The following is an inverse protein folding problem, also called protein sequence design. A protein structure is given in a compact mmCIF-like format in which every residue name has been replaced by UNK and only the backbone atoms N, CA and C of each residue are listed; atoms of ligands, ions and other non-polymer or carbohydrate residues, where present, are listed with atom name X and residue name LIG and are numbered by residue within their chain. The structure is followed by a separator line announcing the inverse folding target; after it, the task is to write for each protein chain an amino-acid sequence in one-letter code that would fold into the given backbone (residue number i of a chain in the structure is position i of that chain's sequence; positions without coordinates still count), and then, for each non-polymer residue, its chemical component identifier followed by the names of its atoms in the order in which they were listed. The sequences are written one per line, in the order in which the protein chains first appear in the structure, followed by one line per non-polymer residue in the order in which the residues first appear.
data_IF_884379947861
#
_entry.id   IF_884379947861
#
_cell.length_a   1.000
_cell.length_b   1.000
_cell.length_c   1.000
_cell.angle_alpha   90.00
_cell.angle_beta   90.00
_cell.angle_gamma   90.00
#
_symmetry.space_group_name_H-M   'P 1'
#
loop_
_entity.id
_entity.type
_entity.pdbx_description
1 polymer ?
#
# COMPACT_ATOMS: atom_id res chain seq x y z
N UNK A 1 1.05 -7.79 -13.21
CA UNK A 1 1.27 -9.15 -12.11
C UNK A 1 0.51 -9.34 -10.88
N UNK A 2 1.50 -10.14 -10.48
CA UNK A 2 -0.05 -10.63 -9.44
C UNK A 2 0.01 -10.09 -8.01
N UNK A 3 -1.39 -9.32 -7.88
CA UNK A 3 -1.05 -8.57 -6.62
C UNK A 3 -1.09 -9.54 -4.94
N UNK A 4 -1.15 -10.82 -5.19
CA UNK A 4 -0.56 -11.28 -3.94
C UNK A 4 0.60 -11.57 -3.61
N UNK A 5 0.64 -10.84 -2.46
CA UNK A 5 2.15 -11.52 -1.26
C UNK A 5 2.83 -12.82 -1.73
N UNK A 6 4.04 -12.49 -1.78
CA UNK A 6 4.84 -14.24 -2.12
C UNK A 6 5.34 -14.74 -1.20
N UNK A 7 4.90 -14.03 0.31
CA UNK A 7 5.05 -14.72 1.50
C UNK A 7 4.00 -14.90 2.65
N UNK A 8 4.03 -15.65 3.66
CA UNK A 8 2.60 -15.44 4.85
C UNK A 8 2.09 -14.59 5.26
N UNK A 9 0.86 -14.42 4.78
CA UNK A 9 0.14 -13.29 5.55
C UNK A 9 -1.22 -13.30 6.40
N UNK A 10 -1.32 -14.55 7.09
CA UNK A 10 -2.52 -14.67 7.86
C UNK A 10 -2.39 -13.83 9.33
N UNK A 11 -3.61 -13.98 9.64
CA UNK A 11 -4.01 -13.30 11.59
C UNK A 11 -3.48 -11.80 11.25
N UNK A 12 -4.11 -10.96 10.15
CA UNK A 12 -3.54 -9.41 9.73
C UNK A 12 -5.41 -8.76 10.16
N UNK A 13 -6.34 -8.71 9.16
CA UNK A 13 -7.70 -8.04 9.54
C UNK A 13 -8.50 -9.16 9.20
N UNK A 14 -9.80 -8.71 8.85
CA UNK A 14 -10.92 -9.76 8.63
C UNK A 14 -10.34 -9.89 7.01
N UNK A 15 -9.58 -9.25 6.15
CA UNK A 15 -10.08 -9.11 4.72
C UNK A 15 -8.73 -9.89 4.41
N UNK A 16 -8.54 -10.52 3.00
CA UNK A 16 -7.31 -11.49 2.89
C UNK A 16 -6.71 -10.96 1.42
N UNK A 17 -5.75 -11.21 1.00
CA UNK A 17 -5.61 -10.72 -0.70
C UNK A 17 -5.87 -11.66 -1.44
N UNK A 18 -6.58 -10.79 -2.56
CA UNK A 18 -7.75 -12.09 -3.53
C UNK A 18 -6.49 -12.06 -4.93
N UNK A 19 -6.35 -12.93 -5.82
CA UNK A 19 -5.37 -13.15 -6.86
C UNK A 19 -6.18 -11.91 -7.55
N UNK A 20 -5.42 -11.18 -8.32
CA UNK A 20 -6.02 -10.02 -9.41
C UNK A 20 -4.81 -9.73 -10.55
N UNK A 21 -5.36 -9.53 -11.19
CA UNK A 21 -4.12 -9.09 -12.16
C UNK A 21 -4.16 -6.91 -12.38
N UNK A 22 -3.27 -6.48 -12.11
CA UNK A 22 -3.11 -5.28 -12.44
C UNK A 22 -2.47 -4.88 -13.83
N UNK A 23 -2.70 -3.54 -14.45
CA UNK A 23 -1.84 -3.47 -15.46
C UNK A 23 -1.38 -1.72 -15.30
N UNK A 24 0.57 -1.88 -15.15
CA UNK A 24 0.95 -0.82 -14.62
C UNK A 24 1.22 -0.09 -15.81
N UNK A 25 0.92 1.55 -16.12
CA UNK A 25 1.56 2.16 -17.56
C UNK A 25 2.55 2.99 -16.64
N UNK A 26 4.13 2.51 -16.95
CA UNK A 26 4.84 3.60 -16.23
C UNK A 26 6.18 4.13 -18.16
N UNK A 27 5.86 5.49 -17.47
CA UNK A 27 6.90 5.94 -18.40
C UNK A 27 8.17 5.64 -19.06
N UNK A 28 8.93 5.31 -19.97
CA UNK A 28 10.17 4.87 -19.79
C UNK A 28 10.90 6.14 -19.20
N UNK A 29 11.01 7.16 -19.44
CA UNK A 29 11.74 8.42 -18.65
C UNK A 29 10.45 9.45 -17.97
N UNK A 30 9.97 8.91 -16.29
CA UNK A 30 9.24 9.64 -15.78
C UNK A 30 10.26 10.86 -15.98
N UNK A 31 9.50 12.38 -15.85
CA UNK A 31 9.51 13.55 -15.17
C UNK A 31 8.39 13.92 -14.22
N UNK A 32 9.18 14.89 -13.14
CA UNK A 32 7.98 15.50 -12.57
C UNK A 32 6.94 16.51 -12.84
N UNK A 33 6.00 15.90 -12.71
CA UNK A 33 4.96 16.57 -13.61
C UNK A 33 4.31 18.27 -12.48
N UNK A 34 4.80 19.01 -13.17
CA UNK A 34 4.59 20.62 -12.41
C UNK A 34 2.95 21.25 -12.48
N UNK A 35 2.34 20.62 -13.13
CA UNK A 35 0.78 21.14 -13.80
C UNK A 35 0.02 20.33 -12.53
N UNK A 36 -0.04 19.38 -11.81
CA UNK A 36 -0.35 18.55 -11.16
C UNK A 36 -0.10 17.98 -9.71
N UNK A 37 -0.55 18.73 -8.53
CA UNK A 37 -0.31 18.20 -6.82
C UNK A 37 -1.13 17.04 -6.59
N UNK A 38 -0.52 16.14 -5.76
CA UNK A 38 -1.37 15.25 -5.17
C UNK A 38 -1.07 15.46 -3.99
N UNK A 39 -1.83 15.68 -3.15
CA UNK A 39 -1.92 15.76 -1.74
C UNK A 39 -2.22 14.34 -0.94
N UNK A 40 -1.17 13.60 -0.48
CA UNK A 40 -1.25 12.11 -0.53
C UNK A 40 -1.14 12.05 1.40
N UNK A 41 -1.48 12.88 1.90
CA UNK A 41 -1.40 13.15 3.68
C UNK A 41 -3.15 13.17 3.63
N UNK A 42 -3.54 12.84 2.79
CA UNK A 42 -5.21 13.33 2.90
C UNK A 42 -5.85 12.74 1.92
N UNK A 43 -5.33 12.27 0.82
CA UNK A 43 -6.15 11.16 -0.10
C UNK A 43 -5.14 9.58 -0.11
N UNK A 44 -6.30 8.32 -0.05
CA UNK A 44 -5.67 7.12 -0.73
C UNK A 44 -4.85 7.33 -1.79
N UNK A 45 -3.68 6.39 -2.25
CA UNK A 45 -3.13 6.28 -3.77
C UNK A 45 -1.94 5.59 -3.64
N UNK A 46 -1.59 4.96 -4.64
CA UNK A 46 -0.34 4.24 -4.95
C UNK A 46 0.84 5.48 -5.25
N UNK A 47 1.46 5.05 -4.25
CA UNK A 47 2.83 5.96 -4.65
C UNK A 47 4.19 5.05 -4.89
N UNK A 48 3.80 3.81 -5.08
CA UNK A 48 4.93 3.14 -5.83
C UNK A 48 4.40 1.80 -6.16
N UNK A 49 5.35 0.98 -6.76
CA UNK A 49 5.12 -0.08 -7.17
C UNK A 49 6.09 -1.10 -6.65
N UNK A 50 6.42 -2.43 -6.17
CA UNK A 50 7.07 -3.54 -5.45
C UNK A 50 7.66 -4.03 -6.74
N UNK A 51 9.04 -4.63 -7.08
CA UNK A 51 8.89 -5.33 -7.75
C UNK A 51 8.23 -6.99 -7.68
N UNK A 52 7.43 -7.29 -7.15
CA UNK A 52 6.43 -8.40 -6.71
C UNK A 52 5.41 -7.64 -7.66
N UNK A 53 5.40 -6.39 -7.76
CA UNK A 53 4.17 -5.95 -8.46
C UNK A 53 2.91 -5.32 -7.52
N UNK A 54 3.36 -6.05 -5.99
CA UNK A 54 2.24 -4.80 -4.81
C UNK A 54 2.34 -4.14 -5.06
N UNK A 55 1.21 -3.36 -4.39
CA UNK A 55 1.74 -1.66 -4.17
C UNK A 55 1.80 -1.11 -3.33
N UNK A 56 2.73 0.18 -2.97
CA UNK A 56 3.14 0.94 -2.14
C UNK A 56 1.82 2.08 -2.20
N UNK A 57 1.25 2.29 -1.10
CA UNK A 57 0.28 3.16 -0.94
C UNK A 57 0.70 4.33 0.05
N UNK A 58 -0.37 5.85 0.08
CA UNK A 58 -0.08 6.85 0.66
C UNK A 58 0.11 6.64 1.96
N UNK A 59 0.48 7.61 2.82
CA UNK A 59 0.78 7.56 4.44
C UNK A 59 -0.74 7.73 5.07
N UNK A 60 -1.50 7.87 4.07
CA UNK A 60 -3.01 8.58 4.50
C UNK A 60 -3.76 6.95 5.02
N UNK A 61 -4.45 6.94 6.25
CA UNK A 61 -4.88 5.27 6.99
C UNK A 61 -6.17 5.21 6.19
N UNK A 62 -7.22 6.21 5.71
CA UNK A 62 -8.45 6.23 4.99
C UNK A 62 -9.17 7.32 5.17
N UNK A 63 -10.44 7.57 4.86
CA UNK A 63 -11.51 8.55 4.98
C UNK A 63 -11.84 9.21 6.24
N UNK A 64 -12.03 7.91 7.21
CA UNK A 64 -12.15 8.33 8.49
C UNK A 64 -11.10 8.18 9.49
N UNK A 65 -10.02 9.23 9.42
CA UNK A 65 -8.93 9.21 9.84
C UNK A 65 -8.40 10.72 9.48
N UNK A 66 -7.84 11.31 10.33
CA UNK A 66 -6.86 12.90 10.20
C UNK A 66 -6.28 12.26 9.05
N UNK A 67 -5.88 13.54 8.25
CA UNK A 67 -4.90 13.66 7.28
C UNK A 67 -3.35 13.61 8.09
N UNK A 68 -2.44 12.28 7.64
CA UNK A 68 -1.24 11.56 8.10
C UNK A 68 -0.48 13.24 7.99
N UNK A 69 -0.18 13.62 8.81
CA UNK A 69 0.72 15.10 9.19
C UNK A 69 1.84 14.56 9.90
N UNK A 70 1.87 13.61 10.53
CA UNK A 70 2.54 13.14 11.82
C UNK A 70 3.14 11.64 11.61
N UNK A 71 3.67 10.58 12.55
CA UNK A 71 3.86 9.50 12.13
C UNK A 71 2.32 9.03 13.14
N UNK A 72 2.28 9.63 14.32
CA UNK A 72 0.93 8.92 14.96
C UNK A 72 -0.33 9.26 14.24
N UNK A 73 -0.32 9.77 13.04
CA UNK A 73 -1.50 10.28 12.29
C UNK A 73 -1.45 9.14 11.15
N UNK A 74 -0.61 8.69 10.71
CA UNK A 74 -0.01 7.75 9.66
C UNK A 74 -0.26 6.15 9.48
N UNK A 75 -1.10 5.80 8.67
CA UNK A 75 -1.37 4.20 8.17
C UNK A 75 -0.27 3.50 8.59
N UNK A 76 0.98 3.53 9.20
CA UNK A 76 1.88 2.67 9.99
C UNK A 76 1.45 2.82 11.11
N UNK A 77 1.33 3.89 11.69
CA UNK A 77 0.55 3.78 13.22
C UNK A 77 -0.97 3.49 13.60
N UNK A 78 -1.55 3.65 12.59
CA UNK A 78 -3.10 3.38 12.80
C UNK A 78 -3.37 2.20 12.82
N UNK A 79 -2.79 1.68 11.54
CA UNK A 79 -3.13 0.01 10.93
C UNK A 79 -2.32 -0.62 11.14
N UNK A 80 -0.83 -0.48 12.37
CA UNK A 80 0.09 -1.15 12.26
C UNK A 80 -0.27 -2.64 12.72
N UNK A 81 -0.92 -2.87 13.96
CA UNK A 81 -1.68 -3.84 14.12
C UNK A 81 -2.57 -5.09 13.50
N UNK A 82 -2.88 -4.39 11.70
CA UNK A 82 -3.55 -5.07 11.09
C UNK A 82 -2.54 -5.92 9.71
N UNK A 83 -1.27 -5.71 10.14
CA UNK A 83 -0.32 -5.80 8.94
C UNK A 83 0.59 -7.35 9.30
N UNK A 84 0.53 -7.55 7.96
CA UNK A 84 1.45 -9.14 8.41
C UNK A 84 2.82 -8.60 8.54
N UNK A 85 3.24 -9.90 8.99
CA UNK A 85 5.27 -10.05 9.42
C UNK A 85 6.29 -9.50 8.39
N UNK A 86 5.38 -8.51 7.43
CA UNK A 86 6.50 -7.99 6.42
C UNK A 86 5.57 -6.88 6.29
N UNK A 87 5.03 -6.09 6.56
CA UNK A 87 4.73 -5.02 6.97
C UNK A 87 3.48 -4.39 6.18
N UNK A 88 2.45 -6.02 5.84
CA UNK A 88 1.28 -5.35 4.42
C UNK A 88 0.29 -6.17 4.87
N UNK A 89 -0.57 -5.76 4.75
CA UNK A 89 -2.25 -6.20 4.54
C UNK A 89 -3.30 -5.66 3.15
N UNK A 90 -4.28 -6.57 3.45
CA UNK A 90 -5.51 -6.57 1.90
C UNK A 90 -6.11 -5.39 2.90
N UNK A 91 -6.83 -4.52 1.77
CA UNK A 91 -7.82 -3.93 2.29
C UNK A 91 -9.11 -4.32 2.19
N UNK A 92 -9.12 -5.29 1.16
CA UNK A 92 -10.57 -5.80 1.07
C UNK A 92 -10.56 -7.89 0.16
N UNK A 93 -11.66 -8.34 0.64
CA UNK A 93 -11.17 -9.55 0.30
C UNK A 93 -12.20 -10.44 -0.76
N UNK A 94 -12.29 -9.47 -1.71
CA UNK A 94 -13.26 -9.54 -2.85
C UNK A 94 -12.59 -9.32 -4.48
N UNK A 95 -11.07 -8.21 -3.61
CA UNK A 95 -10.80 -7.53 -4.95
C UNK A 95 -9.00 -7.75 -4.60
N UNK A 96 -8.27 -7.49 -5.53
CA UNK A 96 -6.95 -7.58 -5.30
C UNK A 96 -6.02 -5.92 -4.64
N UNK A 97 -6.44 -5.84 -3.65
CA UNK A 97 -5.92 -5.15 -2.86
C UNK A 97 -5.06 -5.14 -1.68
N UNK A 98 -4.19 -5.99 -1.68
CA UNK A 98 -3.07 -6.19 -1.05
C UNK A 98 -1.66 -5.19 -1.10
N UNK A 99 -1.36 -4.56 -0.07
CA UNK A 99 -0.57 -3.21 -0.32
C UNK A 99 0.55 -3.34 1.08
N UNK A 100 1.09 -2.05 0.79
CA UNK A 100 2.25 -1.60 1.94
C UNK A 100 2.13 -0.02 2.28
N UNK A 101 2.25 0.27 3.38
CA UNK A 101 2.23 1.51 3.87
C UNK A 101 3.88 1.70 4.90
N UNK A 102 4.48 0.64 4.45
CA UNK A 102 5.71 1.05 4.95
C UNK A 102 7.04 -0.23 4.15
N UNK A 103 8.29 0.26 3.95
CA UNK A 103 9.18 -0.81 3.76
C UNK A 103 9.01 -2.34 4.39
N UNK A 104 8.92 -3.49 3.65
CA UNK A 104 8.69 -4.72 3.85
C UNK A 104 9.89 -5.62 4.38
N UNK A 105 9.97 -5.25 5.49
CA UNK A 105 11.24 -5.55 6.44
C UNK A 105 11.63 -7.00 6.06
N UNK A 106 10.87 -8.16 5.82
CA UNK A 106 11.17 -9.14 5.69
C UNK A 106 11.20 -9.47 4.39
N UNK A 107 11.24 -8.55 3.55
CA UNK A 107 11.85 -9.03 1.84
C UNK A 107 12.81 -8.27 1.81
N UNK A 108 13.88 -6.83 2.43
CA UNK A 108 14.47 -5.83 2.14
C UNK A 108 15.60 -7.30 2.67
N UNK A 109 16.29 -7.49 1.46
CA UNK A 109 17.62 -8.53 1.65
C UNK A 109 18.83 -7.95 0.52
#
# INVERSE_FOLDING_TARGET
TTLCPNHPWKNINSNYPVKGQILYTVPANPRYDTGTTAYLTAQGGIVGVLFSGVMLTSPFAGPAMDAATSFTTSAPYLDGDTFDMCGGHAAFGDFASYHYHVPPSCLLK
#
